data_IF_682999735359
#
_entry.id   IF_682999735359
#
_cell.length_a   1.000
_cell.length_b   1.000
_cell.length_c   1.000
_cell.angle_alpha   90.00
_cell.angle_beta   90.00
_cell.angle_gamma   90.00
#
_symmetry.space_group_name_H-M   'P 1'
#
loop_
_entity.id
_entity.type
_entity.pdbx_description
1 polymer ?
#
# COMPACT_ATOMS: atom_id res chain seq x y z
N UNK A 1 -29.99 16.85 39.74
CA UNK A 1 -31.41 17.75 40.40
C UNK A 1 -31.04 19.34 40.50
N UNK A 2 -31.38 19.83 39.25
CA UNK A 2 -31.73 21.09 39.36
C UNK A 2 -33.03 21.58 39.79
N UNK A 3 -32.74 22.59 41.08
CA UNK A 3 -33.78 22.83 41.83
C UNK A 3 -34.75 23.73 41.40
N UNK A 4 -36.20 23.33 41.55
CA UNK A 4 -37.32 24.40 41.08
C UNK A 4 -37.61 25.67 41.40
N UNK A 5 -37.06 26.54 41.42
CA UNK A 5 -36.80 27.97 41.80
C UNK A 5 -37.00 29.27 41.11
N UNK A 6 -38.24 30.10 41.02
CA UNK A 6 -38.14 31.42 40.90
C UNK A 6 -37.71 31.71 39.41
N UNK A 7 -38.96 31.71 38.10
CA UNK A 7 -38.43 32.29 36.80
C UNK A 7 -39.66 33.35 37.27
N UNK A 8 -39.14 34.34 36.70
CA UNK A 8 -40.13 35.77 36.25
C UNK A 8 -41.03 35.22 35.01
N UNK A 9 -42.22 35.84 35.48
CA UNK A 9 -42.81 35.31 33.85
C UNK A 9 -42.91 36.42 32.68
N UNK A 10 -41.87 35.92 31.83
CA UNK A 10 -41.50 36.76 30.67
C UNK A 10 -42.72 36.74 29.58
N UNK A 11 -42.84 37.67 29.32
CA UNK A 11 -43.85 38.48 28.29
C UNK A 11 -43.47 37.83 26.87
N UNK A 12 -44.45 37.19 26.12
CA UNK A 12 -43.73 36.80 24.63
C UNK A 12 -42.82 37.75 23.94
N UNK A 13 -42.07 37.17 23.37
CA UNK A 13 -40.49 37.88 22.95
C UNK A 13 -41.31 38.60 21.75
N UNK A 14 -41.17 39.21 21.16
CA UNK A 14 -41.15 39.88 19.65
C UNK A 14 -40.20 39.44 18.58
N UNK A 15 -40.25 38.76 17.21
CA UNK A 15 -39.83 38.47 16.14
C UNK A 15 -38.36 39.41 16.17
N UNK A 16 -37.86 40.30 16.57
CA UNK A 16 -37.11 40.80 16.88
C UNK A 16 -35.89 40.40 18.04
N UNK A 17 -36.72 39.95 19.20
CA UNK A 17 -35.89 39.09 19.87
C UNK A 17 -35.28 38.19 19.66
N UNK A 18 -35.97 37.30 18.96
CA UNK A 18 -35.34 36.12 18.12
C UNK A 18 -34.14 36.14 17.35
N UNK A 19 -34.13 37.39 16.48
CA UNK A 19 -33.06 38.03 15.88
C UNK A 19 -31.95 38.39 16.53
N UNK A 20 -32.03 39.06 17.23
CA UNK A 20 -30.65 39.31 18.21
C UNK A 20 -30.41 37.92 19.04
N UNK A 21 -30.63 36.91 19.61
CA UNK A 21 -30.59 35.86 20.01
C UNK A 21 -29.55 35.52 18.75
N UNK A 22 -30.25 35.09 17.73
CA UNK A 22 -29.48 34.49 16.52
C UNK A 22 -28.28 34.92 15.89
N UNK A 23 -27.77 36.41 16.55
CA UNK A 23 -26.75 37.23 16.57
C UNK A 23 -25.80 37.13 17.61
N UNK A 24 -26.52 36.79 18.74
CA UNK A 24 -25.66 36.47 20.05
C UNK A 24 -24.85 35.17 20.41
N UNK A 25 -25.33 34.40 19.79
CA UNK A 25 -25.08 32.97 19.91
C UNK A 25 -24.24 32.43 18.92
N UNK A 26 -24.78 33.11 17.72
CA UNK A 26 -23.34 32.74 16.92
C UNK A 26 -24.16 31.73 15.39
N UNK A 27 -23.35 31.23 14.82
CA UNK A 27 -24.04 30.04 14.38
C UNK A 27 -24.25 28.37 14.76
N UNK A 28 -24.95 27.98 14.90
CA UNK A 28 -25.56 26.69 16.16
C UNK A 28 -25.74 26.19 15.06
N UNK A 29 -24.57 25.29 14.89
CA UNK A 29 -24.08 23.99 14.15
C UNK A 29 -25.13 23.51 12.73
N UNK A 30 -24.28 22.77 11.73
CA UNK A 30 -24.94 22.66 11.16
C UNK A 30 -25.68 21.15 10.52
N UNK A 31 -27.07 21.08 10.58
CA UNK A 31 -27.39 19.91 10.23
C UNK A 31 -27.33 19.49 9.17
N UNK A 32 -27.31 17.94 8.82
CA UNK A 32 -27.29 17.78 6.56
C UNK A 32 -27.36 16.55 6.99
N UNK A 33 -29.20 15.66 7.57
CA UNK A 33 -29.65 14.25 7.21
C UNK A 33 -29.04 13.43 8.22
N UNK A 34 -27.90 13.87 8.94
CA UNK A 34 -27.30 12.82 10.03
C UNK A 34 -28.30 13.47 11.55
N UNK A 35 -27.89 12.27 12.51
CA UNK A 35 -28.26 12.87 14.08
C UNK A 35 -27.85 13.79 14.34
N UNK A 36 -28.34 14.96 14.93
CA UNK A 36 -28.00 16.40 15.54
C UNK A 36 -26.85 16.02 16.16
N UNK A 37 -25.67 16.82 16.04
CA UNK A 37 -24.29 17.23 16.94
C UNK A 37 -24.78 17.27 18.60
N UNK A 38 -24.14 16.29 19.02
CA UNK A 38 -24.13 16.71 20.84
C UNK A 38 -24.51 18.01 21.27
N UNK A 39 -23.37 18.75 20.64
CA UNK A 39 -23.52 20.27 20.95
C UNK A 39 -24.47 21.15 20.39
N UNK A 40 -24.88 20.65 19.34
CA UNK A 40 -26.71 21.01 18.95
C UNK A 40 -27.78 20.85 19.96
N UNK A 41 -27.95 19.44 20.41
CA UNK A 41 -28.69 19.09 21.16
C UNK A 41 -28.36 20.11 22.75
N UNK A 42 -27.46 20.13 22.90
CA UNK A 42 -27.41 20.64 24.43
C UNK A 42 -27.43 22.16 24.06
N UNK A 43 -28.02 22.83 23.16
CA UNK A 43 -28.11 23.96 23.21
C UNK A 43 -29.20 24.47 22.82
N UNK A 44 -29.94 23.13 22.16
CA UNK A 44 -31.72 22.74 22.00
C UNK A 44 -32.33 22.80 23.64
N UNK A 45 -31.99 22.23 24.43
CA UNK A 45 -32.13 22.06 25.77
C UNK A 45 -31.74 23.41 26.49
N UNK A 46 -30.76 24.13 26.47
CA UNK A 46 -30.58 25.58 27.05
C UNK A 46 -31.36 26.11 26.57
N UNK A 47 -31.79 26.56 25.34
CA UNK A 47 -32.93 27.19 24.46
C UNK A 47 -34.32 27.44 25.09
N UNK A 48 -34.28 25.82 25.24
CA UNK A 48 -35.84 25.63 26.05
C UNK A 48 -36.02 26.09 27.59
N UNK A 49 -34.97 25.19 28.21
CA UNK A 49 -35.39 25.21 29.75
C UNK A 49 -34.22 26.64 30.27
N UNK A 50 -33.82 27.14 29.56
CA UNK A 50 -33.16 27.84 30.38
C UNK A 50 -33.24 29.75 29.89
N UNK A 51 -33.40 29.59 28.66
CA UNK A 51 -34.08 30.73 28.10
C UNK A 51 -35.84 30.78 27.82
N UNK A 52 -36.22 29.77 27.98
CA UNK A 52 -37.69 29.34 28.10
C UNK A 52 -38.46 29.96 26.53
N UNK A 53 -37.48 29.55 25.62
CA UNK A 53 -38.22 29.51 24.25
C UNK A 53 -39.09 28.68 23.45
N UNK A 54 -40.03 28.30 22.98
CA UNK A 54 -40.82 27.58 22.40
C UNK A 54 -40.24 26.10 21.07
N UNK A 55 -40.97 25.10 21.22
CA UNK A 55 -40.01 24.82 19.55
C UNK A 55 -40.30 25.31 18.49
N UNK A 56 -41.16 25.83 18.60
CA UNK A 56 -41.33 27.15 17.28
C UNK A 56 -40.17 28.23 17.21
N UNK A 57 -39.94 28.46 18.36
CA UNK A 57 -39.06 29.58 18.38
C UNK A 57 -37.63 29.14 18.23
N UNK A 58 -37.71 27.91 19.19
CA UNK A 58 -36.15 27.36 18.78
C UNK A 58 -35.60 27.02 17.18
N UNK A 59 -36.48 26.40 16.32
CA UNK A 59 -36.53 25.66 15.27
C UNK A 59 -35.87 26.85 14.36
N UNK A 60 -36.35 27.93 14.20
CA UNK A 60 -35.71 29.00 12.87
C UNK A 60 -34.09 29.03 13.87
N UNK A 61 -33.64 28.89 14.63
CA UNK A 61 -32.59 29.42 15.33
C UNK A 61 -31.36 28.26 15.22
N UNK A 62 -31.97 27.39 14.68
CA UNK A 62 -31.05 26.01 14.14
C UNK A 62 -30.33 26.16 12.81
N UNK A 63 -29.19 26.08 12.23
CA UNK A 63 -29.50 26.34 11.07
C UNK A 63 -29.52 24.39 10.43
N UNK A 64 -30.31 24.71 9.17
CA UNK A 64 -30.06 23.38 8.33
C UNK A 64 -29.33 23.63 7.05
N UNK A 65 -28.83 22.84 6.90
CA UNK A 65 -28.04 22.88 5.48
C UNK A 65 -28.83 22.62 4.25
N UNK A 66 -29.98 22.13 4.21
CA UNK A 66 -30.45 21.68 3.24
C UNK A 66 -31.77 22.95 2.58
N UNK A 67 -31.94 23.62 3.56
CA UNK A 67 -32.48 24.80 3.17
C UNK A 67 -31.79 26.04 3.04
N UNK A 68 -31.94 26.43 2.09
CA UNK A 68 -30.67 27.81 2.09
C UNK A 68 -31.46 28.99 2.76
N UNK A 69 -32.80 29.18 3.59
CA UNK A 69 -33.21 29.96 4.40
C UNK A 69 -34.02 29.27 5.36
N UNK A 70 -33.87 28.33 6.10
CA UNK A 70 -34.16 27.48 7.12
C UNK A 70 -33.33 26.83 8.35
N UNK A 71 -34.42 26.68 9.55
CA UNK A 71 -34.17 26.01 10.78
C UNK A 71 -34.09 24.47 10.42
N UNK A 72 -33.70 23.86 11.47
CA UNK A 72 -34.79 22.25 11.66
C UNK A 72 -36.47 22.49 12.17
N UNK A 73 -36.40 21.30 11.46
CA UNK A 73 -38.18 21.18 11.89
C UNK A 73 -38.04 21.14 13.10
N UNK A 74 -39.70 21.35 13.69
CA UNK A 74 -40.17 21.70 15.06
C UNK A 74 -40.44 20.35 15.55
N UNK A 75 -40.51 19.41 15.18
CA UNK A 75 -40.68 18.26 15.21
C UNK A 75 -39.05 17.13 15.79
N UNK A 76 -38.11 17.99 15.01
CA UNK A 76 -36.60 17.49 15.70
C UNK A 76 -36.28 18.05 16.37
N UNK A 77 -36.66 19.36 17.20
CA UNK A 77 -36.69 20.21 18.00
C UNK A 77 -37.09 19.32 19.11
N UNK A 78 -38.72 18.81 19.23
CA UNK A 78 -39.46 18.27 20.52
C UNK A 78 -38.73 16.69 20.42
N UNK A 79 -38.30 15.78 19.45
CA UNK A 79 -37.76 14.66 19.78
C UNK A 79 -36.56 14.91 20.70
N UNK A 80 -35.97 16.08 20.19
CA UNK A 80 -34.54 16.31 21.12
C UNK A 80 -35.09 16.55 22.95
N UNK A 81 -35.81 17.07 22.86
CA UNK A 81 -36.40 17.65 24.20
C UNK A 81 -37.24 16.37 24.83
N UNK A 82 -38.01 15.64 24.35
CA UNK A 82 -38.45 14.50 24.68
C UNK A 82 -37.68 13.33 24.95
N UNK A 83 -36.43 13.21 24.40
CA UNK A 83 -35.16 12.43 24.48
C UNK A 83 -34.68 12.88 25.79
N UNK A 84 -34.59 13.97 25.96
CA UNK A 84 -33.51 14.64 27.33
C UNK A 84 -34.75 14.74 28.86
N UNK A 85 -35.91 14.84 28.41
CA UNK A 85 -37.31 14.72 29.77
C UNK A 85 -36.79 12.85 30.27
N UNK A 86 -36.81 12.05 28.97
CA UNK A 86 -36.43 10.78 29.27
C UNK A 86 -35.13 10.09 29.89
N UNK A 87 -33.93 10.90 29.53
CA UNK A 87 -33.06 10.67 29.49
C UNK A 87 -32.03 11.39 30.72
N UNK A 88 -32.34 12.49 30.78
CA UNK A 88 -31.49 13.06 31.39
C UNK A 88 -30.57 13.97 30.90
N UNK A 89 -30.25 13.39 28.97
CA UNK A 89 -28.73 13.68 28.80
C UNK A 89 -29.28 13.87 27.02
N UNK A 90 -28.58 14.53 26.60
CA UNK A 90 -28.64 14.65 24.54
C UNK A 90 -27.57 13.62 24.19
N UNK A 91 -26.87 12.42 24.67
CA UNK A 91 -25.94 11.77 24.12
C UNK A 91 -26.51 10.80 22.85
N UNK A 92 -26.41 10.42 21.75
CA UNK A 92 -27.11 9.75 21.00
C UNK A 92 -26.49 8.23 21.72
N UNK A 93 -27.76 7.66 21.73
CA UNK A 93 -27.43 6.25 22.03
C UNK A 93 -26.33 5.36 20.75
N UNK A 94 -25.72 4.88 21.06
CA UNK A 94 -24.68 3.97 19.91
C UNK A 94 -25.82 2.43 19.43
N UNK A 95 -25.96 2.76 18.31
CA UNK A 95 -27.09 1.83 17.26
C UNK A 95 -26.31 0.76 18.03
N UNK A 96 -26.73 0.10 18.64
CA UNK A 96 -26.69 -1.68 18.98
C UNK A 96 -26.08 -2.20 17.37
N UNK A 97 -24.47 -2.72 17.15
CA UNK A 97 -24.30 -3.16 15.62
C UNK A 97 -25.43 -4.07 15.37
N UNK A 98 -25.75 -3.46 13.87
CA UNK A 98 -27.31 -4.66 13.61
C UNK A 98 -26.27 -5.68 14.05
N UNK A 99 -27.24 -6.95 13.98
CA UNK A 99 -26.89 -8.34 14.15
C UNK A 99 -26.56 -8.84 13.20
N UNK A 100 -25.39 -9.48 12.69
CA UNK A 100 -24.21 -9.78 12.09
C UNK A 100 -25.51 -11.29 11.25
N UNK A 101 -26.15 -11.50 10.17
CA UNK A 101 -26.95 -12.28 9.26
C UNK A 101 -25.96 -13.49 9.31
N UNK A 102 -24.49 -13.52 9.05
CA UNK A 102 -24.20 -14.56 9.31
C UNK A 102 -23.62 -15.01 10.29
N UNK A 103 -23.58 -16.44 10.86
CA UNK A 103 -23.56 -16.98 11.92
C UNK A 103 -21.94 -16.58 12.08
N UNK A 104 -21.18 -17.14 13.30
CA UNK A 104 -19.90 -17.16 13.64
C UNK A 104 -19.18 -18.35 12.71
N UNK A 105 -19.99 -19.44 12.59
CA UNK A 105 -19.50 -20.83 12.00
C UNK A 105 -19.25 -20.51 10.59
N UNK A 106 -20.10 -19.80 9.86
CA UNK A 106 -20.21 -19.91 8.22
C UNK A 106 -18.91 -18.49 8.15
N UNK A 107 -18.86 -17.44 9.13
CA UNK A 107 -17.69 -16.60 8.97
C UNK A 107 -16.32 -17.52 9.21
N UNK A 108 -16.17 -18.31 9.97
CA UNK A 108 -15.13 -19.03 10.34
C UNK A 108 -14.86 -20.00 9.05
N UNK A 109 -15.85 -20.31 8.32
CA UNK A 109 -15.22 -21.35 6.90
C UNK A 109 -15.06 -20.00 5.88
N UNK A 110 -15.64 -18.98 5.96
CA UNK A 110 -15.27 -18.15 4.63
C UNK A 110 -13.94 -18.06 5.05
N UNK A 111 -13.43 -17.56 6.30
CA UNK A 111 -11.88 -17.18 6.27
C UNK A 111 -11.23 -18.36 6.12
N UNK A 112 -11.57 -19.92 6.85
CA UNK A 112 -10.71 -21.18 5.98
C UNK A 112 -10.84 -21.12 4.35
N UNK A 113 -11.81 -21.02 3.91
CA UNK A 113 -11.92 -20.89 2.43
C UNK A 113 -10.72 -19.95 1.66
N UNK A 114 -10.74 -18.67 2.22
CA UNK A 114 -9.88 -17.65 1.74
C UNK A 114 -8.28 -18.00 2.01
N UNK A 115 -8.08 -18.70 3.20
CA UNK A 115 -6.89 -19.35 4.07
C UNK A 115 -6.33 -20.57 2.32
N UNK A 116 -6.78 -21.27 2.31
CA UNK A 116 -6.44 -22.68 1.21
C UNK A 116 -6.55 -21.82 -0.50
N UNK A 117 -7.58 -21.09 -0.52
CA UNK A 117 -7.64 -20.42 -1.80
C UNK A 117 -7.60 -19.27 -1.85
N UNK A 118 -6.60 -18.65 -1.53
CA UNK A 118 -6.61 -17.16 -1.69
C UNK A 118 -6.93 -16.22 -3.47
N UNK A 119 -6.57 -17.42 -4.42
CA UNK A 119 -7.05 -16.64 -5.51
C UNK A 119 -8.32 -16.44 -6.25
N UNK A 120 -9.01 -17.22 -5.44
CA UNK A 120 -10.27 -17.28 -6.03
C UNK A 120 -11.24 -15.55 -5.60
N UNK A 121 -12.21 -15.18 -7.04
CA UNK A 121 -12.77 -14.18 -7.23
C UNK A 121 -13.67 -14.44 -5.96
N UNK A 122 -14.40 -13.41 -5.58
CA UNK A 122 -15.66 -13.43 -4.70
C UNK A 122 -17.03 -14.51 -4.60
N UNK A 123 -17.17 -13.88 -6.14
CA UNK A 123 -18.65 -15.03 -6.62
C UNK A 123 -18.08 -16.43 -6.25
N UNK A 124 -16.84 -16.73 -6.48
CA UNK A 124 -16.28 -18.36 -6.50
C UNK A 124 -16.60 -18.86 -5.11
N UNK A 125 -15.59 -17.84 -4.38
CA UNK A 125 -15.42 -17.78 -2.39
C UNK A 125 -17.22 -18.32 -1.92
N UNK A 126 -18.11 -17.37 -2.52
CA UNK A 126 -19.57 -17.09 -2.41
C UNK A 126 -19.70 -18.51 -2.77
N UNK A 127 -20.01 -19.03 -3.58
CA UNK A 127 -20.20 -20.62 -3.84
C UNK A 127 -19.95 -21.39 -3.29
N UNK A 128 -18.06 -21.76 -2.80
CA UNK A 128 -17.53 -22.67 -2.18
C UNK A 128 -18.90 -22.55 -0.95
N UNK A 129 -18.97 -21.19 -0.32
CA UNK A 129 -19.27 -20.56 1.13
C UNK A 129 -20.84 -21.63 1.05
N UNK A 130 -21.62 -21.34 0.22
CA UNK A 130 -22.87 -21.82 -0.32
C UNK A 130 -22.77 -23.25 -0.06
N UNK A 131 -21.52 -23.94 -0.85
CA UNK A 131 -21.64 -26.06 -1.25
C UNK A 131 -21.04 -25.89 0.45
N UNK A 132 -20.05 -25.51 1.19
CA UNK A 132 -20.29 -25.82 2.62
C UNK A 132 -21.15 -25.86 3.34
N UNK A 133 -22.14 -24.82 3.67
CA UNK A 133 -22.68 -24.26 4.34
C UNK A 133 -24.45 -24.57 4.15
N UNK A 134 -24.78 -24.84 2.82
CA UNK A 134 -26.15 -24.55 1.91
C UNK A 134 -26.81 -23.37 2.33
N UNK A 135 -26.22 -22.15 2.60
CA UNK A 135 -26.64 -20.95 2.33
C UNK A 135 -26.18 -20.05 1.62
N UNK A 136 -26.96 -19.33 0.79
CA UNK A 136 -26.49 -18.69 -0.22
C UNK A 136 -25.95 -16.94 0.89
N UNK A 137 -24.84 -16.75 0.43
CA UNK A 137 -24.67 -15.51 0.20
C UNK A 137 -24.09 -14.70 -0.28
N UNK A 138 -24.34 -13.14 -0.89
CA UNK A 138 -24.20 -12.45 -1.60
C UNK A 138 -22.64 -12.73 -1.99
N UNK A 139 -21.54 -12.47 -2.73
CA UNK A 139 -20.32 -11.64 -2.83
C UNK A 139 -19.90 -10.74 -2.04
N UNK A 140 -20.76 -9.67 -2.36
CA UNK A 140 -20.54 -8.31 -1.39
C UNK A 140 -20.31 -8.41 -0.75
N UNK A 141 -21.16 -9.11 0.80
CA UNK A 141 -21.62 -9.87 1.68
C UNK A 141 -20.44 -9.88 2.28
N UNK A 142 -19.61 -11.10 1.52
CA UNK A 142 -18.64 -12.13 2.18
C UNK A 142 -17.40 -11.14 2.06
N UNK A 143 -17.39 -10.26 1.08
CA UNK A 143 -15.56 -9.47 0.99
C UNK A 143 -16.44 -8.55 2.51
N UNK A 144 -17.64 -7.86 2.55
CA UNK A 144 -17.87 -7.34 3.88
C UNK A 144 -17.41 -7.80 4.96
N UNK A 145 -17.58 -9.23 5.43
CA UNK A 145 -17.16 -9.74 6.43
C UNK A 145 -15.49 -9.97 6.63
N UNK A 146 -15.07 -10.86 5.17
CA UNK A 146 -13.72 -10.57 5.22
C UNK A 146 -12.76 -9.34 5.58
N UNK A 147 -13.49 -8.06 5.34
CA UNK A 147 -12.72 -7.14 5.62
C UNK A 147 -12.95 -6.49 7.15
N UNK A 148 -14.19 -7.03 7.63
CA UNK A 148 -14.01 -7.08 9.20
C UNK A 148 -13.19 -7.87 9.83
N UNK A 149 -12.90 -8.99 9.45
CA UNK A 149 -11.91 -9.99 9.75
C UNK A 149 -10.40 -9.52 9.76
N UNK A 150 -10.51 -8.42 8.75
CA UNK A 150 -9.00 -7.86 8.84
C UNK A 150 -8.39 -8.60 7.60
N UNK A 151 -9.07 -8.84 6.64
CA UNK A 151 -8.70 -9.66 5.00
C UNK A 151 -8.87 -8.26 3.91
N UNK A 152 -8.19 -8.05 3.43
CA UNK A 152 -8.06 -7.11 1.93
C UNK A 152 -7.50 -7.74 0.93
N UNK A 153 -7.90 -7.61 -0.96
CA UNK A 153 -7.48 -7.95 -1.51
C UNK A 153 -5.86 -7.97 -1.59
N UNK A 154 -5.27 -8.40 -1.69
CA UNK A 154 -3.24 -8.42 -1.74
C UNK A 154 -2.86 -8.80 -3.19
N UNK A 155 -2.19 -7.98 -3.90
CA UNK A 155 -1.07 -8.91 -5.10
C UNK A 155 -0.84 -9.89 -4.66
N UNK A 156 -0.65 -11.11 -4.70
CA UNK A 156 0.06 -12.20 -4.76
C UNK A 156 0.96 -12.39 -5.43
N UNK A 157 2.07 -12.91 -4.68
CA UNK A 157 3.36 -13.64 -4.69
C UNK A 157 3.12 -14.95 -5.03
N UNK A 158 3.58 -14.77 -6.40
CA UNK A 158 3.89 -16.50 -6.92
C UNK A 158 5.59 -16.94 -6.15
N UNK A 159 4.98 -17.15 -5.25
CA UNK A 159 6.84 -18.61 -4.74
C UNK A 159 6.87 -20.00 -5.57
N UNK A 160 8.03 -20.06 -6.27
CA UNK A 160 8.28 -21.52 -7.15
C UNK A 160 7.73 -22.55 -6.44
N UNK A 161 6.96 -23.77 -6.83
CA UNK A 161 7.04 -24.73 -6.22
C UNK A 161 8.33 -25.85 -5.88
N UNK A 162 8.88 -25.05 -6.29
CA UNK A 162 10.73 -26.00 -6.21
C UNK A 162 11.11 -25.05 -5.40
N UNK A 163 11.30 -24.16 -4.58
CA UNK A 163 11.22 -23.21 -3.71
C UNK A 163 11.76 -24.53 -2.49
N UNK A 164 12.83 -24.97 -1.74
CA UNK A 164 13.89 -25.53 -1.00
C UNK A 164 14.00 -24.73 0.09
N UNK A 165 13.29 -25.03 1.74
CA UNK A 165 13.79 -23.87 2.37
C UNK A 165 14.17 -24.16 3.41
N UNK A 166 14.97 -25.53 2.98
CA UNK A 166 16.24 -26.03 3.65
C UNK A 166 17.61 -25.77 3.01
N UNK A 167 17.26 -25.54 1.57
CA UNK A 167 18.40 -25.43 1.19
C UNK A 167 18.64 -23.72 1.40
N UNK A 168 17.54 -23.12 1.50
CA UNK A 168 17.49 -21.39 1.87
C UNK A 168 17.88 -21.80 3.48
N UNK A 169 17.58 -21.97 4.23
CA UNK A 169 17.87 -21.98 5.98
C UNK A 169 19.57 -22.17 5.64
N UNK A 170 20.13 -23.50 4.80
CA UNK A 170 21.40 -23.71 4.88
C UNK A 170 22.33 -22.04 4.34
N UNK A 171 21.81 -21.47 2.69
CA UNK A 171 22.59 -20.35 2.73
C UNK A 171 22.81 -19.53 4.25
N UNK A 172 21.53 -19.01 5.02
CA UNK A 172 21.44 -18.11 5.57
C UNK A 172 22.81 -18.31 6.72
N UNK A 173 22.72 -20.00 7.39
CA UNK A 173 23.79 -21.24 7.90
C UNK A 173 24.85 -20.42 7.61
N UNK A 174 25.75 -20.50 6.63
CA UNK A 174 27.23 -20.11 5.19
C UNK A 174 27.24 -18.90 5.69
N UNK A 175 25.88 -18.36 5.13
CA UNK A 175 26.04 -16.46 5.12
C UNK A 175 26.92 -16.15 6.43
N UNK A 176 26.42 -17.20 7.73
CA UNK A 176 25.96 -16.10 8.96
C UNK A 176 27.68 -16.93 9.66
N UNK A 177 28.96 -17.98 9.06
CA UNK A 177 30.29 -17.77 9.06
C UNK A 177 30.81 -17.04 8.77
N UNK A 178 30.27 -16.20 7.76
CA UNK A 178 31.15 -15.31 6.85
C UNK A 178 30.74 -14.13 6.99
N UNK A 179 30.50 -13.10 7.00
CA UNK A 179 29.34 -12.19 7.37
C UNK A 179 29.75 -11.53 8.28
N UNK A 180 30.11 -10.43 8.35
CA UNK A 180 30.63 -9.48 9.69
C UNK A 180 29.65 -8.34 9.71
N UNK A 181 29.38 -7.73 8.35
CA UNK A 181 28.77 -6.53 8.54
C UNK A 181 27.94 -6.20 6.69
N UNK A 182 26.49 -5.97 6.42
CA UNK A 182 26.23 -6.03 5.13
C UNK A 182 26.86 -5.12 4.14
N UNK A 183 27.74 -4.38 4.35
CA UNK A 183 28.90 -3.61 3.03
C UNK A 183 29.30 -4.56 3.04
N UNK A 184 30.37 -6.01 3.23
CA UNK A 184 30.66 -6.78 2.79
C UNK A 184 29.91 -7.58 1.47
N UNK A 185 28.81 -7.77 1.34
CA UNK A 185 27.95 -8.36 0.55
C UNK A 185 27.80 -7.35 -1.25
N UNK A 186 27.97 -7.82 -1.89
CA UNK A 186 27.45 -7.49 -3.42
C UNK A 186 26.80 -8.05 -3.98
N UNK A 187 25.90 -8.04 -4.60
CA UNK A 187 24.90 -8.94 -5.52
C UNK A 187 25.35 -8.53 -7.16
N UNK A 188 25.31 -9.36 -8.08
CA UNK A 188 24.93 -9.38 -9.56
C UNK A 188 23.85 -10.15 -9.94
N UNK A 189 22.88 -9.50 -11.07
CA UNK A 189 21.78 -9.63 -11.55
C UNK A 189 21.51 -9.50 -12.95
N UNK A 190 20.83 -10.25 -13.39
CA UNK A 190 20.62 -9.62 -15.06
C UNK A 190 18.90 -8.92 -15.17
N UNK A 191 18.84 -7.78 -15.89
CA UNK A 191 17.69 -7.35 -16.23
C UNK A 191 17.83 -7.02 -17.32
N UNK A 192 16.25 -7.87 -18.04
CA UNK A 192 15.93 -7.87 -19.40
C UNK A 192 15.32 -6.18 -19.56
N UNK A 193 15.75 -4.61 -20.65
CA UNK A 193 14.45 -4.36 -21.17
C UNK A 193 14.23 -4.32 -22.50
N UNK A 194 13.08 -4.23 -22.90
CA UNK A 194 12.78 -4.20 -24.19
C UNK A 194 11.58 -3.17 -24.56
N UNK A 195 11.57 -2.49 -25.85
CA UNK A 195 10.65 -1.25 -26.52
C UNK A 195 9.07 -1.48 -25.75
N UNK A 196 8.83 -2.12 -25.32
CA UNK A 196 7.47 -2.47 -24.09
C UNK A 196 8.00 -1.87 -22.34
N UNK A 197 9.23 -2.05 -22.52
CA UNK A 197 9.62 -1.67 -20.84
C UNK A 197 9.21 -0.22 -20.46
N UNK A 198 9.45 1.02 -21.69
CA UNK A 198 8.92 1.86 -21.61
C UNK A 198 7.35 2.76 -22.01
N UNK A 199 6.37 1.78 -22.02
CA UNK A 199 5.11 2.22 -22.23
C UNK A 199 4.45 2.38 -20.87
N UNK A 200 3.90 3.28 -21.06
CA UNK A 200 2.60 3.92 -19.67
C UNK A 200 1.63 3.02 -19.73
N UNK A 201 1.45 2.74 -18.64
CA UNK A 201 0.24 1.75 -18.26
C UNK A 201 -1.13 2.79 -17.97
N UNK A 202 -1.08 4.24 -17.92
CA UNK A 202 -2.26 4.93 -17.68
C UNK A 202 -2.08 6.13 -18.78
N UNK A 203 -2.89 6.92 -19.03
CA UNK A 203 -2.94 8.12 -19.73
C UNK A 203 -4.66 8.68 -18.75
N UNK A 204 -4.81 10.07 -19.19
CA UNK A 204 -5.77 10.45 -19.04
C UNK A 204 -6.70 10.68 -20.43
N UNK A 205 -7.88 10.48 -19.94
CA UNK A 205 -8.91 10.80 -20.97
C UNK A 205 -10.33 11.22 -20.06
N UNK A 206 -11.20 11.08 -21.63
CA UNK A 206 -12.39 11.81 -20.88
C UNK A 206 -13.14 10.73 -20.01
N UNK A 207 -13.98 11.09 -19.29
CA UNK A 207 -14.88 9.91 -18.32
C UNK A 207 -16.12 9.82 -19.01
N UNK A 208 -15.65 8.34 -19.47
CA UNK A 208 -16.35 7.17 -20.46
C UNK A 208 -15.89 6.73 -21.58
N UNK A 209 -14.34 7.75 -21.93
CA UNK A 209 -14.39 7.60 -22.61
C UNK A 209 -12.83 6.76 -22.80
N UNK A 210 -12.29 6.36 -23.69
CA UNK A 210 -10.96 5.83 -23.80
C UNK A 210 -9.45 6.77 -23.82
N UNK A 211 -8.55 5.94 -23.78
CA UNK A 211 -7.40 6.69 -23.86
C UNK A 211 -6.65 5.87 -24.93
N UNK A 212 -6.97 6.09 -26.44
CA UNK A 212 -5.90 5.29 -27.17
C UNK A 212 -4.47 6.21 -27.84
N UNK A 213 -3.81 5.39 -27.96
CA UNK A 213 -2.58 5.73 -27.83
C UNK A 213 -2.62 4.62 -29.26
N UNK A 214 -1.25 5.48 -30.11
CA UNK A 214 -1.13 4.63 -31.56
C UNK A 214 0.66 4.63 -31.66
N UNK A 215 1.25 3.23 -30.91
CA UNK A 215 2.57 2.72 -30.71
C UNK A 215 2.55 1.67 -31.61
N UNK A 216 4.38 1.58 -32.33
CA UNK A 216 4.51 0.06 -32.84
C UNK A 216 4.28 -0.80 -31.92
N UNK A 217 3.15 -1.70 -32.18
CA UNK A 217 3.02 -2.96 -31.00
C UNK A 217 4.72 -4.08 -31.11
N UNK A 218 5.58 -3.72 -32.12
CA UNK A 218 6.99 -4.49 -32.10
C UNK A 218 7.74 -4.70 -30.10
N UNK A 219 8.01 -5.61 -30.47
CA UNK A 219 9.11 -5.84 -29.36
C UNK A 219 10.37 -4.68 -29.08
N UNK A 220 10.73 -4.44 -30.08
CA UNK A 220 11.71 -3.87 -30.71
C UNK A 220 13.16 -4.66 -30.41
N UNK A 221 14.18 -4.02 -29.75
CA UNK A 221 15.65 -4.94 -30.03
C UNK A 221 15.25 -4.87 -28.03
N UNK A 222 15.47 -6.32 -28.05
CA UNK A 222 15.77 -6.37 -26.45
C UNK A 222 17.30 -6.19 -25.95
N UNK A 223 17.45 -5.62 -24.64
CA UNK A 223 19.05 -5.47 -23.98
C UNK A 223 19.03 -5.94 -22.85
N UNK A 224 19.48 -7.12 -22.37
CA UNK A 224 20.17 -7.41 -21.14
C UNK A 224 21.21 -6.48 -20.70
N UNK A 225 20.72 -6.23 -19.02
CA UNK A 225 21.84 -5.36 -18.59
C UNK A 225 22.21 -6.06 -17.18
N UNK A 226 23.46 -6.44 -17.00
CA UNK A 226 23.82 -7.27 -15.61
C UNK A 226 24.07 -5.77 -14.58
N UNK A 227 23.76 -5.79 -13.35
CA UNK A 227 24.38 -4.80 -12.78
C UNK A 227 24.97 -5.42 -11.85
N UNK A 228 25.77 -4.68 -10.89
CA UNK A 228 26.42 -4.94 -9.55
C UNK A 228 25.79 -3.81 -8.81
N UNK A 229 25.25 -4.37 -7.73
CA UNK A 229 24.61 -4.04 -6.44
C UNK A 229 25.31 -4.15 -4.96
N UNK A 230 25.29 -3.39 -4.22
CA UNK A 230 25.57 -3.07 -2.91
C UNK A 230 24.84 -2.37 -2.05
N UNK A 231 25.23 -2.05 -1.00
CA UNK A 231 24.45 -1.57 0.44
C UNK A 231 24.48 0.07 -0.07
N UNK A 232 24.96 0.53 -0.73
CA UNK A 232 24.79 2.07 -1.26
C UNK A 232 23.88 2.19 -2.53
N UNK A 233 23.70 1.14 -3.11
CA UNK A 233 23.00 1.33 -4.28
C UNK A 233 24.10 0.34 -5.54
N UNK A 234 23.45 0.39 -6.87
CA UNK A 234 24.32 -0.18 -8.06
C UNK A 234 25.21 0.82 -7.80
N UNK A 235 26.27 0.12 -8.12
CA UNK A 235 28.02 0.54 -8.11
C UNK A 235 28.11 0.18 -9.80
N UNK A 236 28.02 -0.61 -10.40
CA UNK A 236 28.62 -0.14 -11.72
C UNK A 236 27.35 -1.47 -12.65
N UNK A 237 27.41 -1.16 -14.10
CA UNK A 237 26.61 -2.49 -15.06
C UNK A 237 27.35 -2.40 -16.25
N UNK A 238 27.43 -3.21 -17.20
CA UNK A 238 27.60 -4.03 -17.93
C UNK A 238 25.97 -3.93 -19.21
N UNK A 239 26.38 -3.85 -20.30
CA UNK A 239 24.78 -4.26 -21.32
C UNK A 239 24.88 -4.60 -22.77
N UNK A 240 23.74 -5.16 -23.25
CA UNK A 240 24.31 -5.77 -24.22
C UNK A 240 22.99 -6.04 -25.31
N UNK A 241 23.05 -5.96 -26.52
CA UNK A 241 21.95 -6.36 -27.29
C UNK A 241 21.55 -8.13 -27.36
N UNK A 242 20.29 -8.37 -26.78
CA UNK A 242 20.46 -10.23 -26.88
C UNK A 242 20.09 -10.61 -25.40
N UNK A 243 20.34 -11.77 -24.92
CA UNK A 243 20.69 -12.30 -23.70
C UNK A 243 22.62 -12.56 -23.49
N UNK A 244 22.42 -12.87 -22.22
CA UNK A 244 23.81 -13.03 -21.93
C UNK A 244 24.27 -14.40 -21.94
N UNK A 245 25.26 -15.01 -22.77
CA UNK A 245 26.18 -16.12 -22.84
C UNK A 245 26.93 -16.65 -22.09
N UNK A 246 27.10 -17.47 -21.00
CA UNK A 246 28.00 -17.95 -19.93
C UNK A 246 29.40 -17.33 -19.88
N UNK A 247 29.56 -17.23 -21.50
CA UNK A 247 31.39 -16.45 -21.88
C UNK A 247 30.87 -14.96 -21.89
N UNK A 248 30.06 -14.55 -22.30
CA UNK A 248 29.33 -13.21 -22.16
C UNK A 248 29.55 -12.57 -20.48
N UNK A 249 28.85 -13.32 -19.96
CA UNK A 249 28.85 -13.33 -18.65
C UNK A 249 29.88 -13.29 -17.57
N UNK A 250 31.09 -14.46 -18.13
CA UNK A 250 32.35 -14.51 -17.62
C UNK A 250 33.36 -12.81 -17.76
N UNK A 251 33.52 -12.55 -19.24
CA UNK A 251 33.60 -11.34 -19.89
C UNK A 251 33.38 -10.46 -18.39
N UNK A 252 31.92 -10.06 -18.59
CA UNK A 252 31.35 -8.79 -17.66
C UNK A 252 31.83 -9.05 -16.34
N UNK A 253 32.02 -10.34 -15.46
CA UNK A 253 32.75 -10.73 -14.50
C UNK A 253 33.97 -10.02 -14.48
N UNK A 254 34.59 -10.43 -15.18
CA UNK A 254 36.33 -10.15 -15.28
C UNK A 254 36.68 -8.84 -15.20
N UNK A 255 35.83 -7.40 -16.09
CA UNK A 255 36.02 -6.56 -16.15
C UNK A 255 34.59 -5.31 -15.72
N UNK A 256 33.97 -6.22 -15.47
CA UNK A 256 32.96 -5.32 -14.22
C UNK A 256 33.10 -5.27 -12.98
N UNK A 257 32.86 -7.03 -12.50
CA UNK A 257 32.77 -6.75 -11.09
C UNK A 257 33.96 -7.51 -10.25
N UNK A 258 34.82 -7.66 -11.09
CA UNK A 258 36.17 -7.78 -10.39
C UNK A 258 37.30 -6.51 -9.51
N UNK A 259 36.92 -5.41 -10.52
CA UNK A 259 37.48 -3.99 -10.39
C UNK A 259 36.98 -3.81 -9.03
N UNK A 260 35.87 -4.00 -8.34
CA UNK A 260 35.17 -3.58 -7.05
C UNK A 260 34.99 -4.62 -6.11
N UNK A 261 35.43 -5.62 -6.45
CA UNK A 261 35.66 -6.27 -5.30
C UNK A 261 36.86 -6.11 -4.76
N UNK A 262 37.29 -6.53 -3.23
CA UNK A 262 37.92 -6.06 -2.22
C UNK A 262 38.07 -7.54 -1.51
N UNK A 263 39.88 -7.52 -1.05
CA UNK A 263 40.24 -9.09 -0.14
C UNK A 263 39.32 -8.91 0.99
N UNK A 264 38.30 -10.14 1.51
CA UNK A 264 38.05 -10.31 2.83
C UNK A 264 38.96 -10.16 3.64
N UNK A 265 38.20 -9.58 4.98
CA UNK A 265 36.60 -9.09 5.32
C UNK A 265 36.23 -8.13 4.71
N UNK A 266 36.99 -7.01 4.07
CA UNK A 266 36.56 -5.24 3.52
C UNK A 266 35.31 -5.51 2.95
N UNK A 267 34.93 -4.29 2.92
CA UNK A 267 33.56 -3.69 2.49
C UNK A 267 33.49 -4.68 0.60
N UNK A 268 32.97 -4.70 0.11
CA UNK A 268 32.55 -5.40 -1.26
C UNK A 268 33.45 -6.70 -1.24
N UNK A 269 33.14 -7.86 -0.36
CA UNK A 269 34.18 -8.72 -0.34
C UNK A 269 33.50 -10.19 -0.26
N UNK A 270 32.64 -9.84 -0.77
CA UNK A 270 31.43 -11.25 -0.32
C UNK A 270 30.17 -10.67 -2.10
N UNK A 271 30.72 -11.57 -2.88
CA UNK A 271 30.05 -11.61 -4.27
C UNK A 271 28.94 -12.70 -4.15
N UNK A 272 27.81 -12.86 -4.60
CA UNK A 272 26.65 -13.07 -3.75
C UNK A 272 26.28 -13.79 -5.95
N UNK A 273 25.52 -14.43 -5.84
CA UNK A 273 24.88 -14.68 -7.36
C UNK A 273 23.48 -15.86 -7.00
N UNK A 274 22.86 -15.39 -7.93
CA UNK A 274 21.56 -16.51 -8.10
C UNK A 274 21.94 -18.05 -8.44
N UNK A 275 21.34 -18.51 -8.55
CA UNK A 275 21.36 -20.07 -8.81
C UNK A 275 21.38 -20.49 -10.20
N UNK A 276 21.48 -19.66 -10.94
CA UNK A 276 20.86 -19.40 -12.73
C UNK A 276 21.99 -20.45 -13.02
N UNK A 277 22.05 -21.43 -14.58
CA UNK A 277 22.25 -22.03 -15.44
C UNK A 277 23.44 -21.05 -15.58
N UNK A 278 23.57 -20.45 -16.40
CA UNK A 278 24.60 -19.68 -16.64
C UNK A 278 25.71 -19.33 -15.52
N UNK A 279 25.57 -19.01 -14.84
CA UNK A 279 26.52 -18.61 -13.52
C UNK A 279 27.38 -20.14 -12.99
N UNK A 280 26.64 -20.96 -13.45
CA UNK A 280 27.21 -22.70 -13.04
C UNK A 280 28.03 -23.00 -14.29
N UNK A 281 28.01 -22.72 -15.59
CA UNK A 281 28.50 -23.37 -16.50
C UNK A 281 30.17 -23.11 -16.25
N UNK A 282 30.63 -21.98 -15.71
CA UNK A 282 31.77 -21.34 -15.65
C UNK A 282 32.40 -21.64 -13.89
N UNK A 283 31.49 -21.89 -13.38
CA UNK A 283 31.50 -22.33 -11.53
C UNK A 283 33.13 -22.26 -11.12
N UNK A 284 33.72 -23.05 -12.18
CA UNK A 284 35.32 -23.21 -11.19
C UNK A 284 35.91 -22.22 -12.01
N UNK A 285 35.84 -21.73 -12.76
CA UNK A 285 36.70 -20.56 -12.87
C UNK A 285 36.13 -19.06 -12.37
N UNK A 286 35.11 -18.90 -12.49
CA UNK A 286 34.38 -18.02 -11.48
C UNK A 286 34.63 -17.74 -10.35
N UNK A 287 34.96 -18.74 -9.46
CA UNK A 287 35.29 -19.16 -8.23
C UNK A 287 36.42 -18.68 -8.27
N UNK A 288 37.60 -19.19 -8.75
CA UNK A 288 39.36 -19.14 -9.05
C UNK A 288 39.39 -17.32 -9.08
N UNK A 289 38.62 -16.78 -10.28
CA UNK A 289 38.81 -15.41 -10.36
C UNK A 289 38.64 -14.23 -9.27
N UNK A 290 37.31 -14.96 -8.29
CA UNK A 290 36.75 -14.21 -7.56
C UNK A 290 37.59 -14.57 -6.40
N UNK A 291 38.24 -15.66 -6.22
CA UNK A 291 38.93 -15.92 -5.09
C UNK A 291 40.40 -14.97 -5.26
N UNK A 292 41.09 -15.40 -6.42
CA UNK A 292 42.68 -14.49 -6.90
C UNK A 292 42.09 -13.01 -6.67
N UNK A 293 41.07 -12.01 -6.35
CA UNK A 293 40.68 -10.38 -5.77
C UNK A 293 40.69 -10.66 -4.42
N UNK A 294 40.96 -12.18 -3.41
CA UNK A 294 40.78 -12.29 -2.34
C UNK A 294 39.40 -12.38 -1.24
N UNK A 295 38.63 -12.20 -2.97
CA UNK A 295 37.24 -12.16 -2.00
C UNK A 295 36.86 -13.65 -2.08
N UNK A 296 35.10 -14.00 -1.74
CA UNK A 296 34.62 -14.73 -0.79
C UNK A 296 33.25 -15.18 -2.17
N UNK A 297 32.80 -15.67 -2.94
CA UNK A 297 31.63 -16.48 -3.93
C UNK A 297 30.62 -16.99 -3.36
N UNK A 298 29.72 -16.71 -3.13
CA UNK A 298 28.51 -17.26 -2.26
C UNK A 298 26.87 -17.63 -3.77
N UNK A 299 26.61 -18.56 -3.44
CA UNK A 299 25.42 -18.99 -4.28
C UNK A 299 23.89 -18.83 -3.46
N UNK A 300 23.15 -17.88 -3.88
CA UNK A 300 21.61 -18.18 -3.72
C UNK A 300 20.94 -19.52 -3.67
N UNK A 301 20.44 -19.73 -2.51
CA UNK A 301 19.42 -20.93 -2.74
C UNK A 301 18.73 -20.86 -4.08
N UNK A 302 18.41 -22.04 -4.51
CA UNK A 302 17.49 -22.15 -5.44
C UNK A 302 16.36 -21.27 -5.62
N UNK A 303 15.83 -20.63 -6.61
CA UNK A 303 14.52 -20.00 -6.56
C UNK A 303 14.12 -19.56 -5.67
N UNK A 304 14.78 -18.62 -4.88
CA UNK A 304 14.87 -17.47 -4.14
C UNK A 304 15.28 -15.92 -4.48
N UNK A 305 14.44 -15.47 -5.60
CA UNK A 305 14.94 -14.16 -5.47
C UNK A 305 14.44 -13.18 -4.48
N UNK A 306 13.28 -13.84 -3.62
CA UNK A 306 13.08 -12.66 -2.77
C UNK A 306 14.09 -12.37 -1.35
N UNK A 307 15.45 -12.94 -1.89
CA UNK A 307 16.29 -13.18 -0.76
C UNK A 307 18.15 -12.42 -1.70
N UNK A 308 17.19 -11.94 -2.68
CA UNK A 308 18.04 -11.24 -3.61
C UNK A 308 17.82 -9.59 -3.50
N UNK A 309 18.58 -8.58 -2.75
CA UNK A 309 18.37 -7.33 -2.99
C UNK A 309 17.74 -6.36 -4.05
N UNK A 310 18.88 -6.89 -5.59
CA UNK A 310 19.27 -6.36 -6.60
C UNK A 310 17.56 -6.67 -7.68
N UNK A 311 17.09 -7.46 -7.49
CA UNK A 311 15.09 -7.95 -7.78
C UNK A 311 14.91 -6.72 -7.20
N UNK A 312 14.68 -5.95 -5.79
CA UNK A 312 13.84 -5.03 -5.53
C UNK A 312 14.20 -3.69 -6.09
N UNK A 313 15.59 -3.50 -6.69
CA UNK A 313 16.40 -2.19 -7.05
C UNK A 313 15.73 -2.44 -8.75
N UNK A 314 15.72 -3.49 -9.30
CA UNK A 314 15.15 -3.18 -10.11
C UNK A 314 13.97 -3.29 -10.48
N UNK A 315 13.28 -3.61 -9.58
CA UNK A 315 11.41 -2.66 -9.87
C UNK A 315 11.72 -1.42 -10.10
N UNK A 316 12.60 -0.15 -9.02
CA UNK A 316 12.68 0.37 -8.96
C UNK A 316 13.54 1.03 -9.97
N UNK A 317 14.24 0.63 -10.86
CA UNK A 317 14.74 0.61 -12.19
C UNK A 317 14.26 0.41 -13.49
N UNK A 318 13.33 -0.40 -13.32
CA UNK A 318 12.08 -0.83 -14.31
C UNK A 318 10.73 0.83 -14.12
N UNK A 319 10.56 1.07 -13.48
CA UNK A 319 9.50 2.51 -12.90
C UNK A 319 10.23 3.30 -13.50
N UNK A 320 11.40 3.64 -12.84
CA UNK A 320 12.29 5.01 -13.37
C UNK A 320 12.49 5.15 -14.82
N UNK A 321 12.73 4.00 -15.58
CA UNK A 321 12.98 3.93 -17.03
C UNK A 321 11.21 4.02 -17.89
N UNK A 322 10.34 3.54 -17.31
CA UNK A 322 8.84 3.83 -17.53
C UNK A 322 8.66 5.50 -17.51
N UNK A 323 9.28 5.69 -16.78
CA UNK A 323 9.03 7.06 -16.18
C UNK A 323 9.34 8.08 -17.19
N UNK A 324 10.66 7.89 -17.27
CA UNK A 324 11.34 8.57 -18.09
C UNK A 324 11.71 8.36 -19.60
N UNK A 325 11.58 7.48 -20.12
CA UNK A 325 11.41 6.86 -21.43
C UNK A 325 10.98 7.93 -22.22
N UNK A 326 10.01 8.64 -22.08
CA UNK A 326 9.87 9.46 -23.53
C UNK A 326 10.83 11.04 -23.14
N UNK A 327 11.48 11.30 -22.46
CA UNK A 327 12.65 12.32 -22.35
C UNK A 327 13.47 11.77 -22.68
N UNK A 328 14.37 10.68 -22.54
CA UNK A 328 15.09 9.57 -22.85
C UNK A 328 15.58 9.32 -24.14
N UNK A 329 14.02 9.16 -24.90
CA UNK A 329 13.79 8.26 -26.44
C UNK A 329 15.45 8.46 -27.30
N UNK A 330 15.91 9.78 -27.24
CA UNK A 330 16.76 9.94 -28.11
C UNK A 330 18.53 9.81 -27.24
N UNK A 331 18.17 9.71 -26.38
CA UNK A 331 19.73 9.88 -26.06
C UNK A 331 20.48 7.85 -25.87
N UNK A 332 21.52 7.58 -25.95
CA UNK A 332 22.43 6.52 -25.86
C UNK A 332 21.62 5.55 -25.02
N UNK A 333 21.78 4.62 -25.53
CA UNK A 333 20.74 3.52 -24.52
C UNK A 333 21.93 3.13 -23.14
N UNK A 334 23.13 3.29 -22.90
CA UNK A 334 24.11 3.29 -21.97
C UNK A 334 23.55 4.68 -20.64
N UNK A 335 23.44 5.53 -21.43
CA UNK A 335 23.45 6.88 -20.79
C UNK A 335 21.80 6.60 -20.26
N UNK A 336 21.50 6.19 -20.78
CA UNK A 336 19.53 5.86 -20.37
C UNK A 336 19.70 4.79 -19.01
N UNK A 337 20.45 3.68 -19.17
CA UNK A 337 20.94 3.28 -18.17
C UNK A 337 21.25 3.43 -17.12
N UNK A 338 22.58 4.33 -17.09
CA UNK A 338 23.22 4.96 -16.29
C UNK A 338 22.47 6.04 -15.45
N UNK A 339 21.81 6.53 -16.25
CA UNK A 339 20.57 7.74 -15.56
C UNK A 339 19.41 7.10 -14.60
N UNK A 340 18.70 5.72 -15.29
CA UNK A 340 17.92 5.29 -14.63
C UNK A 340 18.66 4.10 -13.19
N UNK A 341 20.23 3.74 -13.57
CA UNK A 341 20.32 2.86 -12.14
C UNK A 341 20.97 4.12 -11.08
N UNK A 342 21.57 5.45 -11.58
CA UNK A 342 21.89 6.51 -10.66
C UNK A 342 20.74 6.84 -9.91
N UNK A 343 20.10 7.05 -10.87
CA UNK A 343 18.09 7.80 -9.94
C UNK A 343 17.29 7.20 -8.94
N UNK A 344 18.07 5.57 -9.30
CA UNK A 344 17.44 4.59 -8.20
C UNK A 344 18.16 4.50 -7.19
N UNK A 345 19.71 4.29 -7.80
CA UNK A 345 20.63 3.34 -6.52
C UNK A 345 21.05 5.05 -6.00
N UNK A 346 21.10 5.76 -5.94
CA UNK A 346 21.85 7.57 -5.16
C UNK A 346 21.36 7.64 -4.03
N UNK A 347 20.50 6.85 -3.71
CA UNK A 347 20.25 7.21 -2.28
C UNK A 347 20.22 5.62 -1.15
N UNK A 348 21.20 5.71 -0.53
CA UNK A 348 21.91 4.29 0.48
C UNK A 348 20.98 4.14 1.41
N UNK A 349 20.04 4.89 1.74
CA UNK A 349 18.51 4.75 2.60
C UNK A 349 17.65 3.37 1.73
N UNK A 350 17.54 3.52 0.66
CA UNK A 350 16.80 3.19 -0.25
C UNK A 350 17.41 1.47 -0.40
N UNK A 351 18.40 1.40 -0.66
CA UNK A 351 19.57 0.42 -0.72
C UNK A 351 19.43 -0.37 0.25
N UNK A 352 19.92 0.13 1.33
CA UNK A 352 20.20 -0.55 2.86
C UNK A 352 18.17 -0.85 3.15
N UNK A 353 17.40 -0.44 2.64
CA UNK A 353 16.00 -0.88 2.87
C UNK A 353 15.65 -2.27 2.05
N UNK A 354 16.41 -2.59 0.96
CA UNK A 354 16.53 -3.56 0.25
C UNK A 354 17.14 -4.68 0.91
N UNK A 355 18.40 -4.48 1.75
CA UNK A 355 19.14 -5.21 2.61
C UNK A 355 18.24 -6.00 3.84
N UNK A 356 17.70 -4.70 4.42
CA UNK A 356 16.45 -5.11 5.26
C UNK A 356 15.76 -6.20 4.79
N UNK A 357 15.23 -6.00 3.95
CA UNK A 357 13.56 -6.58 3.49
C UNK A 357 14.05 -7.94 3.44
N UNK A 358 15.75 -8.64 2.92
CA UNK A 358 16.10 -9.32 2.20
C UNK A 358 16.41 -10.65 3.95
N UNK A 359 16.81 -9.26 5.34
CA UNK A 359 17.38 -10.05 6.55
C UNK A 359 18.67 -9.73 6.35
N UNK A 360 19.49 -9.29 5.44
CA UNK A 360 20.89 -8.81 5.93
C UNK A 360 21.04 -7.50 6.93
N UNK A 361 20.25 -7.17 7.23
CA UNK A 361 20.60 -6.00 8.14
C UNK A 361 19.63 -6.12 9.21
#
# INVERSE_FOLDING_TARGET
MYPPSCCPILTPRSTRGVKRLREELGPIGRYGGAPLAVAVKKNIVHLYYDLLLTPEEIAPLILSPRKASGGVGVRAVQDVLDFFEVYHHVENHLRAPRALKMPEAHIVMLVEIVKRTPWLYLDEISAELESACHVQYLPGYCQAMLKRRGYSLQVMRRIARQRDEDKRFQYFLDLTEVLMRPSQLVFADEVGQDGRGSRRRRGWGEVGGGCDIREFLNRGKHISILALYGITGFIDFDHKEGGYSAEDFMDAVEYMVIPHLRPYPQDNSIFVLDNCQIHHTYRVALRAMVEAAGAKLLFLAPYSPIDNPIEYAFSSFKACWRRNGHWLVEAPVHVRIDFCLKSCGSNGAAAAATYRKCGYV
#
